data_IF_269025953053
#
_entry.id   IF_269025953053
#
_cell.length_a   1.000
_cell.length_b   1.000
_cell.length_c   1.000
_cell.angle_alpha   90.00
_cell.angle_beta   90.00
_cell.angle_gamma   90.00
#
_symmetry.space_group_name_H-M   'P 1'
#
loop_
_entity.id
_entity.type
_entity.pdbx_description
1 polymer ?
#
# COMPACT_ATOMS: atom_id res chain seq x y z
N UNK A 1 18.30 -6.98 -27.78
CA UNK A 1 17.95 -6.00 -27.39
C UNK A 1 17.74 -6.12 -25.88
N UNK A 2 18.28 -5.23 -24.82
CA UNK A 2 18.45 -5.47 -23.43
C UNK A 2 16.85 -4.52 -23.35
N UNK A 3 16.48 -4.92 -21.73
CA UNK A 3 15.07 -4.75 -20.93
C UNK A 3 15.33 -2.92 -21.11
N UNK A 4 16.58 -2.26 -20.83
CA UNK A 4 16.44 -0.89 -21.31
C UNK A 4 16.12 -0.28 -22.34
N UNK A 5 16.52 -0.86 -23.52
CA UNK A 5 16.55 -0.33 -24.75
C UNK A 5 14.91 -0.32 -25.00
N UNK A 6 14.50 -1.66 -24.51
CA UNK A 6 12.82 -1.57 -24.74
C UNK A 6 12.28 -0.92 -24.59
N UNK A 7 12.35 -0.44 -22.93
CA UNK A 7 11.70 0.47 -21.81
C UNK A 7 11.85 2.04 -23.11
N UNK A 8 12.89 2.53 -23.36
CA UNK A 8 13.43 3.49 -23.90
C UNK A 8 12.77 3.92 -24.85
N UNK A 9 12.36 2.91 -26.00
CA UNK A 9 11.56 2.76 -26.92
C UNK A 9 9.92 2.80 -27.02
N UNK A 10 9.65 2.13 -26.07
CA UNK A 10 8.03 2.53 -25.39
C UNK A 10 7.94 3.59 -24.64
N UNK A 11 8.64 4.39 -24.05
CA UNK A 11 8.19 5.60 -23.77
C UNK A 11 8.35 7.12 -24.77
N UNK A 12 9.07 6.78 -25.75
CA UNK A 12 9.06 7.45 -27.04
C UNK A 12 7.92 7.20 -27.66
N UNK A 13 7.52 6.03 -27.78
CA UNK A 13 6.64 5.74 -28.52
C UNK A 13 4.81 6.05 -28.04
N UNK A 14 4.83 6.51 -26.66
CA UNK A 14 3.70 7.08 -25.58
C UNK A 14 3.79 8.28 -25.63
N UNK A 15 5.10 8.99 -25.98
CA UNK A 15 4.70 10.52 -25.67
C UNK A 15 4.09 10.87 -27.77
N UNK A 16 4.78 10.11 -28.39
CA UNK A 16 4.18 10.70 -29.31
C UNK A 16 2.25 10.31 -30.12
N UNK A 17 1.85 9.70 -28.79
CA UNK A 17 0.15 9.39 -29.14
C UNK A 17 -0.47 10.92 -28.87
N UNK A 18 -1.45 11.52 -29.47
CA UNK A 18 -2.15 12.48 -29.22
C UNK A 18 -3.59 11.92 -28.65
N UNK A 19 -4.03 10.40 -29.23
CA UNK A 19 -5.43 9.61 -28.67
C UNK A 19 -5.32 9.66 -27.12
N UNK A 20 -6.22 10.11 -26.72
CA UNK A 20 -6.21 9.99 -25.28
C UNK A 20 -7.36 8.84 -24.91
N UNK A 21 -7.87 8.00 -25.96
CA UNK A 21 -8.83 6.81 -25.20
C UNK A 21 -7.75 5.99 -25.40
N UNK A 22 -7.08 5.34 -26.75
CA UNK A 22 -5.47 4.49 -26.93
C UNK A 22 -4.48 4.92 -25.84
N UNK A 23 -4.36 5.91 -25.35
CA UNK A 23 -3.45 6.33 -24.05
C UNK A 23 -4.56 5.91 -22.93
N UNK A 24 -5.31 5.89 -22.92
CA UNK A 24 -6.17 5.32 -21.56
C UNK A 24 -6.02 3.76 -21.63
N UNK A 25 -6.45 3.17 -22.63
CA UNK A 25 -6.53 1.63 -22.84
C UNK A 25 -4.93 0.79 -22.86
N UNK A 26 -3.77 2.00 -23.29
CA UNK A 26 -2.47 1.15 -22.33
C UNK A 26 -2.56 1.74 -21.57
N UNK A 27 -2.80 2.78 -20.78
CA UNK A 27 -2.97 3.01 -19.28
C UNK A 27 -3.82 1.13 -18.12
N UNK A 28 -4.67 1.09 -18.43
CA UNK A 28 -5.28 -0.12 -18.33
C UNK A 28 -4.78 -1.29 -18.44
N UNK A 29 -3.81 -1.55 -19.70
CA UNK A 29 -3.01 -2.37 -19.72
C UNK A 29 -1.43 -2.00 -18.68
N UNK A 30 -0.99 -1.36 -18.49
CA UNK A 30 0.00 -1.30 -17.48
C UNK A 30 -0.75 -1.56 -16.51
N UNK A 31 -1.68 -0.73 -16.15
CA UNK A 31 -2.00 -1.31 -14.65
C UNK A 31 -2.60 -2.22 -14.03
N UNK A 32 -3.16 -3.13 -15.17
CA UNK A 32 -3.87 -4.94 -15.10
C UNK A 32 -2.27 -5.99 -15.03
N UNK A 33 -1.23 -5.28 -15.45
CA UNK A 33 0.09 -6.20 -15.67
C UNK A 33 1.35 -5.63 -13.80
N UNK A 34 0.83 -4.07 -13.61
CA UNK A 34 1.21 -4.22 -12.44
C UNK A 34 0.49 -4.78 -11.69
N UNK A 35 1.22 -5.53 -11.06
CA UNK A 35 0.66 -6.48 -10.11
C UNK A 35 0.30 -5.04 -9.15
N UNK A 36 -1.06 -4.97 -8.61
CA UNK A 36 -0.95 -4.41 -7.41
C UNK A 36 -0.08 -5.31 -6.53
N UNK A 37 1.05 -5.09 -5.77
CA UNK A 37 1.36 -5.27 -4.42
C UNK A 37 0.70 -5.55 -3.64
N UNK A 38 -0.30 -6.58 -3.36
CA UNK A 38 -1.32 -6.94 -2.41
C UNK A 38 -0.36 -7.41 -1.64
N UNK A 39 -0.72 -6.88 -0.58
CA UNK A 39 0.77 -7.31 0.15
C UNK A 39 -0.16 -8.49 1.06
N UNK A 40 1.07 -9.49 0.60
CA UNK A 40 0.64 -10.79 1.34
C UNK A 40 0.97 -11.21 2.56
N UNK A 41 0.02 -10.39 3.52
CA UNK A 41 0.34 -11.17 5.11
C UNK A 41 0.48 -12.64 5.39
N UNK A 42 1.15 -12.77 6.28
CA UNK A 42 1.46 -14.22 6.13
C UNK A 42 0.00 -14.80 7.74
N UNK A 43 0.22 -15.96 7.79
CA UNK A 43 -0.65 -16.25 8.67
C UNK A 43 -0.70 -15.55 9.70
N UNK A 44 0.71 -15.77 10.87
CA UNK A 44 0.46 -15.03 12.00
C UNK A 44 -0.04 -13.49 11.93
N UNK A 45 0.53 -12.59 10.75
CA UNK A 45 -0.17 -11.10 10.77
C UNK A 45 -1.40 -10.98 10.74
N UNK A 46 -2.00 -12.25 9.51
CA UNK A 46 -3.64 -12.29 9.63
C UNK A 46 -4.46 -12.43 10.63
N UNK A 47 -3.71 -13.41 11.61
CA UNK A 47 -4.46 -13.85 12.78
C UNK A 47 -4.07 -12.71 13.77
N UNK A 48 -3.01 -12.38 13.69
CA UNK A 48 -2.75 -10.73 15.09
C UNK A 48 -4.14 -9.74 14.00
N UNK A 49 -4.27 -9.68 13.52
CA UNK A 49 -5.16 -8.69 13.06
C UNK A 49 -6.86 -8.93 13.09
N UNK A 50 -6.82 -10.32 13.10
CA UNK A 50 -8.52 -10.68 13.53
C UNK A 50 -8.07 -10.80 15.06
N UNK A 51 -7.24 -11.37 15.80
CA UNK A 51 -7.20 -11.04 17.15
C UNK A 51 -7.73 -9.34 17.48
N UNK A 52 -6.57 -8.41 16.93
CA UNK A 52 -7.01 -7.26 17.67
C UNK A 52 -8.79 -6.78 17.21
N UNK A 53 -9.23 -7.16 16.03
CA UNK A 53 -10.50 -6.15 15.63
C UNK A 53 -11.54 -7.55 16.81
N UNK A 54 -11.58 -8.70 17.37
CA UNK A 54 -12.16 -9.12 18.27
C UNK A 54 -12.16 -8.37 19.50
N UNK A 55 -10.66 -7.96 19.80
CA UNK A 55 -10.30 -7.09 20.74
C UNK A 55 -11.20 -5.92 21.11
N UNK A 56 -11.42 -5.32 19.80
CA UNK A 56 -11.90 -4.01 19.92
C UNK A 56 -13.02 -3.99 20.35
N UNK A 57 -13.71 -5.38 19.28
CA UNK A 57 -15.29 -5.48 19.55
C UNK A 57 -15.90 -5.65 21.21
N UNK A 58 -14.48 -6.41 21.75
CA UNK A 58 -15.35 -6.65 23.22
C UNK A 58 -14.74 -5.32 23.87
N UNK A 59 -14.51 -3.80 23.62
CA UNK A 59 -13.92 -2.82 24.26
C UNK A 59 -12.83 -3.10 25.38
N UNK A 60 -11.67 -3.91 24.58
CA UNK A 60 -10.10 -4.68 24.97
C UNK A 60 -9.15 -3.90 24.27
N UNK A 61 -9.78 -1.88 24.36
CA UNK A 61 -8.54 -1.05 23.54
C UNK A 61 -8.39 -0.23 24.97
N UNK A 62 -7.50 0.42 24.02
CA UNK A 62 -7.10 1.62 25.00
C UNK A 62 -7.81 3.05 23.72
N UNK A 63 -7.84 4.13 24.43
CA UNK A 63 -7.97 5.32 23.35
C UNK A 63 -6.28 5.88 23.02
N UNK A 64 -5.95 6.36 21.96
CA UNK A 64 -5.13 7.07 22.14
C UNK A 64 -4.77 8.06 22.74
N UNK A 65 -5.65 8.74 23.50
CA UNK A 65 -5.38 9.93 24.26
C UNK A 65 -4.74 9.20 26.06
N UNK A 66 -5.43 8.23 25.81
CA UNK A 66 -4.85 7.54 27.06
C UNK A 66 -3.32 6.86 26.79
N UNK A 67 -3.60 6.42 26.04
CA UNK A 67 -1.84 5.88 25.66
C UNK A 67 -0.87 6.89 25.32
N UNK A 68 -0.83 7.82 25.29
CA UNK A 68 -0.30 9.53 25.03
C UNK A 68 0.22 10.10 26.43
N UNK A 69 -0.96 9.93 27.12
CA UNK A 69 -0.68 10.30 28.77
C UNK A 69 0.45 9.47 29.11
N UNK A 70 0.11 7.96 29.04
CA UNK A 70 0.86 6.73 29.62
C UNK A 70 2.96 6.91 29.14
N UNK A 71 2.71 7.10 27.78
CA UNK A 71 3.85 7.83 27.22
C UNK A 71 4.38 8.55 27.82
N UNK A 72 3.98 9.74 27.51
CA UNK A 72 4.40 10.93 28.11
C UNK A 72 5.08 10.88 29.51
N UNK A 73 4.22 10.44 30.57
CA UNK A 73 4.57 9.73 31.93
C UNK A 73 5.40 9.49 32.02
N UNK A 74 6.05 7.93 31.21
CA UNK A 74 7.07 7.33 31.15
C UNK A 74 8.28 8.14 30.55
N UNK A 75 8.33 9.01 29.71
CA UNK A 75 9.30 10.05 29.12
C UNK A 75 9.56 10.74 30.27
N UNK A 76 8.96 11.39 30.52
CA UNK A 76 9.34 12.21 32.24
C UNK A 76 9.39 11.76 33.31
N UNK A 77 9.48 10.71 33.46
CA UNK A 77 10.01 9.67 34.77
C UNK A 77 11.41 9.66 34.60
N UNK A 78 12.14 10.99 35.10
CA UNK A 78 13.59 11.36 35.27
C UNK A 78 13.53 11.93 36.56
#
# INVERSE_FOLDING_TARGET
MKTVELKNILIHRIAEINDKSFLQAIKTILDSKSESKVLTLTPEQRNEIIASKKEVEQGLFIENDELEKEIDGWLNTK
#
